data_IF_530104995336
#
_entry.id   IF_530104995336
#
_cell.length_a   1.000
_cell.length_b   1.000
_cell.length_c   1.000
_cell.angle_alpha   90.00
_cell.angle_beta   90.00
_cell.angle_gamma   90.00
#
_symmetry.space_group_name_H-M   'P 1'
#
loop_
_entity.id
_entity.type
_entity.pdbx_description
1 polymer ?
#
# COMPACT_ATOMS: atom_id res chain seq x y z
N UNK A 1 -5.09 14.24 -18.29
CA UNK A 1 -3.93 12.93 -17.56
C UNK A 1 -4.74 12.75 -16.97
N UNK A 2 -5.37 10.78 -16.86
CA UNK A 2 -5.00 10.39 -15.61
C UNK A 2 -4.66 9.83 -14.19
N UNK A 3 -4.87 9.91 -13.17
CA UNK A 3 -4.10 9.97 -11.90
C UNK A 3 -4.06 8.37 -11.57
N UNK A 4 -3.17 7.91 -11.14
CA UNK A 4 -2.85 6.66 -10.48
C UNK A 4 -2.71 6.64 -9.10
N UNK A 5 -2.60 6.21 -8.49
CA UNK A 5 -2.10 6.36 -6.89
C UNK A 5 -1.74 4.62 -6.83
N UNK A 6 -0.66 4.13 -6.40
CA UNK A 6 -0.29 2.76 -6.14
C UNK A 6 0.83 2.87 -4.88
N UNK A 7 -0.57 1.92 -3.82
CA UNK A 7 0.27 2.08 -2.32
C UNK A 7 1.00 0.13 -2.69
N UNK A 8 2.13 0.69 -2.48
CA UNK A 8 2.64 -0.61 -2.09
C UNK A 8 3.31 -1.08 -1.24
N UNK A 9 2.98 -2.01 0.01
CA UNK A 9 3.11 -3.02 1.36
C UNK A 9 4.81 -2.68 1.28
N UNK A 10 5.46 -2.15 2.44
CA UNK A 10 6.80 -2.04 2.40
C UNK A 10 7.75 -3.46 3.34
N UNK A 11 6.79 -4.62 3.24
CA UNK A 11 7.28 -5.42 3.83
C UNK A 11 7.74 -6.68 2.82
N UNK A 12 8.70 -7.00 2.95
CA UNK A 12 9.38 -7.83 1.71
C UNK A 12 9.67 -7.46 0.77
N UNK A 13 10.27 -8.08 -0.72
CA UNK A 13 10.49 -8.03 -1.93
C UNK A 13 9.41 -8.66 -2.66
N UNK A 14 8.21 -9.12 -2.45
CA UNK A 14 7.58 -9.83 -3.10
C UNK A 14 6.64 -8.41 -3.62
N UNK A 15 5.72 -7.81 -2.72
CA UNK A 15 5.05 -6.79 -2.91
C UNK A 15 5.91 -5.75 -4.11
N UNK A 16 7.12 -5.44 -3.73
CA UNK A 16 7.78 -4.62 -5.08
C UNK A 16 7.50 -4.87 -6.35
N UNK A 17 8.44 -6.43 -6.48
CA UNK A 17 8.56 -7.01 -7.67
C UNK A 17 7.31 -7.22 -8.36
N UNK A 18 5.65 -7.64 -7.99
CA UNK A 18 4.52 -7.65 -8.12
C UNK A 18 3.72 -6.68 -8.99
N UNK A 19 4.25 -5.45 -8.18
CA UNK A 19 3.85 -4.57 -8.27
C UNK A 19 4.65 -3.80 -9.51
N UNK A 20 6.02 -3.61 -9.76
CA UNK A 20 6.69 -2.97 -10.55
C UNK A 20 6.54 -4.00 -12.05
N UNK A 21 6.04 -5.40 -11.56
CA UNK A 21 5.49 -5.63 -13.52
C UNK A 21 4.05 -5.60 -13.37
N UNK A 22 3.23 -5.21 -12.78
CA UNK A 22 2.49 -4.64 -12.73
C UNK A 22 2.07 -3.50 -13.79
N UNK A 23 2.94 -2.08 -13.12
CA UNK A 23 2.83 -0.83 -13.46
C UNK A 23 4.27 -1.45 -15.07
N UNK A 24 4.71 -2.03 -15.35
CA UNK A 24 5.37 -3.01 -17.03
C UNK A 24 3.89 -2.89 -17.98
N UNK A 25 3.04 -3.99 -17.45
CA UNK A 25 2.02 -4.38 -17.81
C UNK A 25 1.30 -3.21 -18.50
N UNK A 26 1.03 -2.39 -17.38
CA UNK A 26 -0.15 -0.99 -17.23
C UNK A 26 0.27 0.00 -18.16
N UNK A 27 2.04 0.12 -18.61
CA UNK A 27 2.74 0.90 -19.27
C UNK A 27 2.80 -0.15 -20.86
N UNK A 28 2.69 -0.54 -20.75
CA UNK A 28 2.28 -1.70 -22.37
C UNK A 28 1.16 -1.49 -22.96
N UNK A 29 0.03 -1.66 -22.05
CA UNK A 29 -1.58 -2.22 -22.34
C UNK A 29 -2.50 -0.93 -22.15
N UNK A 30 -2.22 0.68 -21.72
CA UNK A 30 -3.10 1.47 -21.28
C UNK A 30 -2.88 2.44 -22.36
N UNK A 31 -3.77 2.71 -23.13
CA UNK A 31 -3.92 3.50 -24.50
C UNK A 31 -3.73 4.89 -23.93
N UNK A 32 -4.03 5.43 -23.11
CA UNK A 32 -4.36 6.24 -22.32
C UNK A 32 -3.60 7.37 -21.49
N UNK A 33 -3.09 8.23 -21.56
CA UNK A 33 -2.09 9.25 -21.13
C UNK A 33 -2.75 8.78 -19.02
N UNK A 34 -1.85 8.56 -18.63
CA UNK A 34 -1.44 8.81 -17.24
C UNK A 34 -0.23 9.16 -16.09
N UNK A 35 -0.73 9.68 -15.49
CA UNK A 35 0.42 9.53 -15.04
C UNK A 35 0.78 8.66 -12.97
N UNK A 36 1.38 8.21 -12.75
CA UNK A 36 1.67 7.20 -11.92
C UNK A 36 2.12 8.00 -10.76
N UNK A 37 1.64 7.82 -9.67
CA UNK A 37 2.11 8.35 -8.31
C UNK A 37 2.19 6.82 -6.80
N UNK A 38 3.86 6.63 -6.55
CA UNK A 38 3.63 5.36 -5.91
C UNK A 38 4.09 5.93 -4.30
N UNK A 39 3.20 5.17 -3.64
CA UNK A 39 3.56 5.25 -2.11
C UNK A 39 3.96 3.96 -1.11
N UNK A 40 5.17 3.91 -0.23
CA UNK A 40 5.59 3.12 0.07
C UNK A 40 6.11 3.90 1.26
N UNK A 41 7.43 2.94 2.05
CA UNK A 41 8.02 2.94 3.35
C UNK A 41 9.76 2.61 2.93
N UNK A 42 10.67 3.26 3.70
CA UNK A 42 11.67 2.80 4.02
C UNK A 42 12.52 2.04 2.77
N UNK A 43 13.05 0.49 3.01
CA UNK A 43 13.80 0.40 1.81
C UNK A 43 13.07 -0.02 0.54
N UNK A 44 11.92 0.23 0.43
CA UNK A 44 10.64 0.33 -0.84
C UNK A 44 11.02 1.40 -1.63
N UNK A 45 10.36 2.47 -0.61
CA UNK A 45 10.37 3.96 -1.03
C UNK A 45 11.79 4.32 -1.51
N UNK A 46 12.89 3.75 -1.14
CA UNK A 46 14.20 4.17 -1.62
C UNK A 46 14.77 3.49 -3.05
N UNK A 47 13.82 2.36 -3.22
CA UNK A 47 13.88 1.59 -4.43
C UNK A 47 13.32 2.53 -5.72
N UNK A 48 12.17 2.55 -5.04
CA UNK A 48 11.13 3.43 -5.93
C UNK A 48 12.25 5.01 -6.70
N UNK A 49 12.48 5.45 -5.75
CA UNK A 49 13.56 6.28 -6.05
C UNK A 49 14.83 6.51 -7.25
N UNK A 50 15.48 4.78 -6.77
CA UNK A 50 16.06 4.46 -7.56
C UNK A 50 15.97 3.92 -8.84
N UNK A 51 14.59 3.41 -8.79
CA UNK A 51 14.08 3.12 -10.45
C UNK A 51 13.76 4.15 -11.08
N UNK A 52 13.08 5.42 -10.63
CA UNK A 52 12.16 6.74 -11.64
C UNK A 52 12.43 7.70 -10.76
N UNK A 53 13.85 8.04 -11.24
CA UNK A 53 14.89 9.23 -10.55
C UNK A 53 14.02 10.45 -11.06
N UNK A 54 13.46 10.27 -12.35
CA UNK A 54 12.62 11.60 -13.07
C UNK A 54 11.25 12.13 -12.37
N UNK A 55 10.86 10.67 -11.62
CA UNK A 55 9.52 10.91 -10.86
C UNK A 55 9.52 11.11 -9.78
N UNK A 56 10.10 11.48 -9.41
CA UNK A 56 10.70 12.14 -7.59
C UNK A 56 9.45 12.66 -6.59
N UNK A 57 9.00 13.33 -7.70
CA UNK A 57 7.71 14.00 -6.90
C UNK A 57 6.52 13.34 -6.99
N UNK A 58 6.18 12.45 -7.53
CA UNK A 58 5.45 10.88 -7.39
C UNK A 58 6.09 10.27 -6.26
N UNK A 59 6.84 10.07 -5.86
CA UNK A 59 7.04 9.23 -4.87
C UNK A 59 7.08 9.65 -3.14
N UNK A 60 6.46 9.22 -2.62
CA UNK A 60 5.76 9.46 -1.48
C UNK A 60 6.16 8.41 -0.14
N UNK A 61 6.58 9.33 1.00
CA UNK A 61 6.98 8.25 2.02
C UNK A 61 5.52 8.30 2.76
N UNK A 62 4.97 7.52 2.75
CA UNK A 62 4.24 7.22 4.20
C UNK A 62 4.56 6.31 5.00
N UNK A 63 3.82 6.26 5.76
CA UNK A 63 3.64 5.72 7.38
C UNK A 63 3.03 4.06 7.43
N UNK A 64 3.02 3.14 6.60
CA UNK A 64 1.90 2.25 6.52
C UNK A 64 2.62 1.05 8.12
N UNK A 65 1.84 1.16 8.71
CA UNK A 65 2.44 -0.18 9.72
C UNK A 65 2.35 -0.92 9.01
N UNK A 66 3.27 -1.91 9.73
CA UNK A 66 3.97 -3.38 9.30
C UNK A 66 4.71 -4.16 10.28
N UNK A 67 4.04 -5.40 10.60
CA UNK A 67 4.20 -6.45 11.62
C UNK A 67 5.72 -5.90 12.76
N UNK A 68 5.97 -6.51 13.57
CA UNK A 68 7.17 -5.99 14.74
C UNK A 68 7.91 -7.41 14.30
N UNK A 69 9.29 -6.81 13.65
CA UNK A 69 10.43 -8.10 13.66
C UNK A 69 10.67 -8.74 14.18
N UNK A 70 10.74 -9.72 14.83
CA UNK A 70 11.76 -10.78 15.28
C UNK A 70 13.04 -11.17 14.77
N UNK A 71 13.84 -12.03 15.67
CA UNK A 71 15.33 -12.50 15.17
C UNK A 71 14.98 -13.28 13.78
N UNK A 72 13.76 -14.49 13.68
CA UNK A 72 13.75 -14.50 12.24
C UNK A 72 12.64 -14.59 11.48
N UNK A 73 11.77 -13.49 11.33
CA UNK A 73 10.60 -12.91 10.65
C UNK A 73 10.08 -11.97 11.97
N UNK A 74 8.71 -11.51 11.21
CA UNK A 74 7.44 -11.56 11.63
C UNK A 74 7.20 -12.06 13.22
N UNK A 75 7.25 -11.28 14.31
CA UNK A 75 7.22 -11.77 15.80
C UNK A 75 5.40 -11.78 15.95
N UNK A 76 4.80 -12.68 16.02
CA UNK A 76 3.37 -12.57 16.42
C UNK A 76 2.97 -12.15 17.55
N UNK A 77 3.82 -12.62 18.57
CA UNK A 77 3.04 -12.31 19.81
C UNK A 77 3.85 -10.55 20.17
N UNK A 78 4.87 -10.05 19.80
CA UNK A 78 5.14 -8.65 19.97
C UNK A 78 4.12 -7.88 18.81
N UNK A 79 3.72 -8.67 17.54
CA UNK A 79 3.04 -7.63 16.71
C UNK A 79 1.44 -7.42 17.90
N UNK A 80 0.87 -8.45 18.24
CA UNK A 80 -0.21 -8.75 19.08
C UNK A 80 0.13 -7.76 20.39
N UNK A 81 0.94 -7.37 21.20
CA UNK A 81 1.14 -6.69 22.07
C UNK A 81 1.60 -4.81 21.62
N UNK A 82 1.73 -4.85 20.50
CA UNK A 82 1.80 -3.82 19.76
C UNK A 82 0.40 -3.28 19.60
N UNK A 83 -0.18 -3.84 19.44
CA UNK A 83 -2.15 -3.32 18.63
C UNK A 83 -2.15 -2.62 19.61
N UNK A 84 -2.17 -2.83 20.74
CA UNK A 84 -2.58 -2.17 22.05
C UNK A 84 -1.64 -0.96 23.04
N UNK A 85 -0.20 -1.58 22.86
CA UNK A 85 0.62 -1.06 23.82
C UNK A 85 1.84 -0.72 22.72
N UNK A 86 3.15 0.15 23.14
CA UNK A 86 3.96 0.86 22.30
C UNK A 86 5.13 -0.38 22.69
N UNK A 87 6.15 -0.71 21.77
CA UNK A 87 6.78 -1.79 21.59
C UNK A 87 7.92 -1.56 20.76
N UNK A 88 9.27 -1.50 21.91
CA UNK A 88 10.64 -0.39 21.83
C UNK A 88 10.34 0.66 21.63
N UNK A 89 10.52 1.42 20.08
CA UNK A 89 10.60 2.28 19.18
C UNK A 89 9.48 2.42 18.65
N UNK A 90 8.56 1.62 18.70
CA UNK A 90 7.07 1.48 17.77
C UNK A 90 5.97 1.80 18.74
N UNK A 91 5.41 2.78 18.11
CA UNK A 91 4.20 3.28 18.66
C UNK A 91 2.99 2.53 18.70
N UNK A 92 2.00 2.36 19.53
CA UNK A 92 1.01 1.50 18.90
C UNK A 92 0.21 1.38 17.92
N UNK A 93 -0.14 -0.22 17.46
CA UNK A 93 -0.06 -0.45 16.04
C UNK A 93 -1.84 0.80 15.94
N UNK A 94 -2.59 1.22 16.79
CA UNK A 94 -3.47 2.16 16.43
C UNK A 94 -3.29 3.39 16.75
N UNK A 95 -2.25 3.95 17.23
CA UNK A 95 -1.68 5.50 17.10
C UNK A 95 -1.21 5.13 15.75
N UNK A 96 -0.76 4.21 15.11
CA UNK A 96 0.22 4.38 13.78
C UNK A 96 -0.63 4.64 12.40
N UNK A 97 -2.06 3.65 12.53
CA UNK A 97 -2.68 3.30 11.84
C UNK A 97 -3.66 5.09 11.78
N UNK A 98 -3.52 5.49 13.09
CA UNK A 98 -4.08 7.38 13.06
C UNK A 98 -3.53 7.82 12.02
N UNK A 99 -2.31 7.90 12.56
CA UNK A 99 -1.28 9.04 11.99
C UNK A 99 -1.62 8.41 10.46
N UNK A 100 -1.38 7.31 10.10
CA UNK A 100 -1.09 7.01 8.90
C UNK A 100 -2.08 7.31 8.00
N UNK A 101 -3.35 7.27 8.46
CA UNK A 101 -4.43 7.40 7.61
C UNK A 101 -4.72 8.97 7.79
N UNK A 102 -4.38 9.66 8.84
CA UNK A 102 -4.49 11.30 8.21
C UNK A 102 -3.52 11.19 7.56
N UNK A 103 -2.13 11.21 7.74
CA UNK A 103 -1.31 11.54 6.33
C UNK A 103 -1.83 11.25 4.70
N UNK A 104 -2.75 9.81 4.97
CA UNK A 104 -2.75 9.17 3.68
C UNK A 104 -3.80 10.27 3.06
N UNK A 105 -4.91 10.46 3.87
CA UNK A 105 -5.96 11.30 3.37
C UNK A 105 -5.84 13.08 2.46
N UNK A 106 -4.72 13.17 3.23
CA UNK A 106 -3.92 14.32 2.21
C UNK A 106 -3.64 14.15 1.31
N UNK A 107 -3.06 13.35 0.55
CA UNK A 107 -2.53 12.64 -0.41
C UNK A 107 -4.21 12.52 -1.58
N UNK A 108 -4.72 11.51 -1.13
CA UNK A 108 -5.90 11.51 -1.70
C UNK A 108 -6.92 12.58 -2.19
N UNK A 109 -6.65 13.70 -1.23
CA UNK A 109 -7.74 15.27 -1.41
C UNK A 109 -6.74 16.43 -2.16
N UNK A 110 -5.62 15.82 -2.17
CA UNK A 110 -4.61 17.11 -2.98
C UNK A 110 -4.42 16.20 -4.37
N UNK A 111 -4.32 15.35 -4.21
CA UNK A 111 -4.03 14.52 -6.07
C UNK A 111 -5.07 14.16 -6.46
N UNK A 112 -6.45 13.74 -5.96
CA UNK A 112 -7.74 13.25 -7.02
C UNK A 112 -7.44 12.17 -7.95
N UNK A 113 -6.78 11.17 -7.32
CA UNK A 113 -6.71 9.68 -8.30
C UNK A 113 -7.91 9.32 -8.57
N UNK A 114 -7.78 9.46 -10.09
CA UNK A 114 -8.67 8.41 -10.85
C UNK A 114 -8.44 7.06 -10.79
N UNK A 115 -7.90 6.07 -9.94
CA UNK A 115 -7.74 5.03 -10.08
C UNK A 115 -6.19 4.68 -8.76
N UNK A 116 -7.13 4.08 -7.35
CA UNK A 116 -6.13 3.29 -6.85
C UNK A 116 -6.01 1.85 -7.21
N UNK A 117 -4.63 1.96 -6.64
CA UNK A 117 -4.26 0.04 -7.22
C UNK A 117 -2.93 -0.31 -5.68
N UNK A 118 -3.25 -0.83 -4.62
CA UNK A 118 -2.61 -1.58 -3.64
C UNK A 118 -2.60 -2.47 -3.44
N UNK A 119 -1.25 -2.78 -3.20
CA UNK A 119 -1.28 -4.48 -2.28
C UNK A 119 -0.66 -4.73 -1.02
N UNK A 120 -1.11 -4.85 -0.12
CA UNK A 120 -1.51 -5.43 1.01
C UNK A 120 -1.79 -4.00 1.75
N UNK A 121 -2.24 -2.88 1.44
CA UNK A 121 -2.24 -1.63 2.19
C UNK A 121 -3.94 -1.59 2.26
N UNK A 122 -4.85 -2.30 3.47
CA UNK A 122 -5.78 -1.72 3.68
C UNK A 122 -6.07 -0.44 3.60
N UNK A 123 -5.86 0.37 4.23
CA UNK A 123 -5.97 2.31 4.42
C UNK A 123 -6.25 2.50 3.27
N UNK A 124 -5.74 2.43 1.98
CA UNK A 124 -5.98 2.97 0.64
C UNK A 124 -7.17 2.67 0.40
N UNK A 125 -7.44 1.21 0.55
CA UNK A 125 -8.88 0.77 -0.01
C UNK A 125 -9.93 1.75 0.89
N UNK A 126 -9.78 1.65 2.03
CA UNK A 126 -10.90 2.14 2.76
C UNK A 126 -10.90 4.30 2.24
N UNK A 127 -10.24 4.63 2.07
CA UNK A 127 -10.13 5.68 1.88
C UNK A 127 -10.58 6.35 0.17
N UNK A 128 -9.79 5.37 -0.44
CA UNK A 128 -10.47 5.14 -1.89
C UNK A 128 -12.14 4.67 -1.85
N UNK A 129 -12.71 3.68 -1.37
CA UNK A 129 -14.16 3.55 -1.34
C UNK A 129 -14.51 5.10 -0.62
N UNK A 130 -14.59 5.38 0.53
CA UNK A 130 -14.73 6.86 0.39
C UNK A 130 -15.23 8.03 -0.14
N UNK A 131 -14.49 8.00 -0.93
CA UNK A 131 -14.12 9.08 -1.85
C UNK A 131 -14.42 8.37 -3.85
N UNK A 132 -15.25 7.57 -3.54
CA UNK A 132 -15.75 6.86 -4.96
C UNK A 132 -14.55 6.26 -5.81
N UNK A 133 -13.38 6.57 -5.34
CA UNK A 133 -12.53 5.97 -6.21
C UNK A 133 -12.41 5.28 -6.86
N UNK A 134 -12.60 4.46 -8.23
CA UNK A 134 -12.09 2.72 -8.42
C UNK A 134 -11.01 2.32 -8.22
N UNK A 135 -10.91 0.85 -6.94
CA UNK A 135 -9.58 0.48 -6.69
C UNK A 135 -9.28 -0.88 -6.86
N UNK A 136 -8.16 -1.44 -7.14
CA UNK A 136 -7.96 -2.50 -7.43
C UNK A 136 -6.87 -3.25 -6.10
N UNK A 137 -7.00 -3.80 -5.54
CA UNK A 137 -6.63 -4.65 -4.70
C UNK A 137 -5.43 -6.06 -5.54
N UNK A 138 -4.55 -5.92 -5.34
CA UNK A 138 -3.78 -7.01 -5.45
C UNK A 138 -3.30 -7.82 -4.58
N UNK A 139 -3.33 -9.16 -4.80
CA UNK A 139 -3.26 -10.27 -3.48
C UNK A 139 -2.73 -11.54 -3.98
N UNK A 140 -1.53 -11.79 -3.79
CA UNK A 140 -1.10 -13.79 -3.51
C UNK A 140 -2.17 -14.27 -2.55
N UNK A 141 -2.43 -13.55 -1.45
CA UNK A 141 -3.35 -14.38 -0.22
C UNK A 141 -4.74 -15.16 -0.72
N UNK A 142 -5.12 -15.30 -1.97
CA UNK A 142 -6.43 -15.90 -2.17
C UNK A 142 -6.60 -16.97 -2.15
N UNK A 143 -7.27 -16.97 -1.01
CA UNK A 143 -8.27 -18.25 -0.04
C UNK A 143 -9.46 -18.86 -1.01
N UNK A 144 -9.20 -19.84 -2.02
CA UNK A 144 -10.71 -20.60 -3.29
C UNK A 144 -11.33 -20.97 -2.19
N UNK A 145 -10.87 -21.30 -1.03
CA UNK A 145 -12.29 -21.69 0.10
C UNK A 145 -13.32 -20.88 0.60
N UNK A 146 -12.69 -19.63 0.96
CA UNK A 146 -13.43 -18.19 1.48
C UNK A 146 -14.21 -17.72 0.45
N UNK A 147 -14.22 -17.55 -1.20
CA UNK A 147 -14.82 -17.14 -1.94
C UNK A 147 -15.92 -18.18 -2.25
N UNK A 148 -15.53 -19.59 -2.08
CA UNK A 148 -17.10 -20.30 -2.60
C UNK A 148 -17.68 -20.32 -1.07
N UNK A 149 -17.50 -20.20 0.18
CA UNK A 149 -18.93 -19.96 0.81
C UNK A 149 -19.48 -18.87 1.26
N UNK A 150 -19.15 -18.23 0.16
CA UNK A 150 -20.24 -16.15 -0.17
C UNK A 150 -20.53 -16.70 -1.51
N UNK A 151 -20.08 -17.61 -1.85
CA UNK A 151 -21.34 -18.02 -3.18
C UNK A 151 -22.59 -18.63 -3.31
N UNK A 152 -23.25 -18.73 -2.21
CA UNK A 152 -24.50 -19.64 -1.41
C UNK A 152 -25.45 -18.40 -0.97
N UNK A 153 -25.45 -17.49 -1.98
CA UNK A 153 -26.36 -16.50 -1.83
C UNK A 153 -27.34 -16.01 -3.06
#
# INVERSE_FOLDING_TARGET
MKKIGQFIYPWGNGHYSRMMRLDEKLSKYLKTEYEMYYFSKGEIYNKLLKKFPDKKNNIHEILMPTPIDGKYGPSVSLSILNMFFPVGSNQSLVNQVKNYLKKEREFYDREQFDLVINDGDMGSNVLAKNRDIPSLFVTNQFLPRLWKSHSGF
#
